data_IF_161704067794
#
_entry.id   IF_161704067794
#
_cell.length_a   1.000
_cell.length_b   1.000
_cell.length_c   1.000
_cell.angle_alpha   90.00
_cell.angle_beta   90.00
_cell.angle_gamma   90.00
#
_symmetry.space_group_name_H-M   'P 1'
#
loop_
_entity.id
_entity.type
_entity.pdbx_description
1 polymer ?
#
# COMPACT_ATOMS: atom_id res chain seq x y z
N UNK A 1 77.86 3.13 29.60
CA UNK A 1 76.51 2.49 29.97
C UNK A 1 75.70 3.71 28.98
N UNK A 2 75.96 3.35 27.90
CA UNK A 2 75.33 4.07 26.69
C UNK A 2 74.43 3.78 25.50
N UNK A 3 73.79 4.48 24.73
CA UNK A 3 73.25 3.59 23.71
C UNK A 3 72.14 2.69 23.51
N UNK A 4 72.17 1.78 24.34
CA UNK A 4 70.76 1.00 24.37
C UNK A 4 69.44 0.72 25.27
N UNK A 5 69.81 2.11 25.99
CA UNK A 5 68.66 2.62 26.48
C UNK A 5 67.80 3.31 26.29
N UNK A 6 68.66 5.05 25.69
CA UNK A 6 68.29 5.40 24.78
C UNK A 6 67.45 5.34 23.95
N UNK A 7 67.91 4.32 23.10
CA UNK A 7 66.70 3.45 21.95
C UNK A 7 65.33 3.12 22.37
N UNK A 8 65.58 2.35 23.87
CA UNK A 8 64.57 1.81 24.27
C UNK A 8 63.41 2.20 24.81
N UNK A 9 63.56 4.02 25.44
CA UNK A 9 62.92 4.83 25.42
C UNK A 9 62.07 5.71 24.55
N UNK A 10 63.50 6.06 23.53
CA UNK A 10 62.56 6.57 22.35
C UNK A 10 61.53 5.78 21.56
N UNK A 11 61.73 4.32 21.29
CA UNK A 11 61.11 3.15 20.58
C UNK A 11 59.79 3.51 22.26
N UNK A 12 59.99 3.22 23.26
CA UNK A 12 58.53 3.92 24.48
C UNK A 12 58.02 5.29 24.12
N UNK A 13 58.80 5.77 23.66
CA UNK A 13 58.33 7.48 23.45
C UNK A 13 57.12 7.37 22.41
N UNK A 14 58.07 7.00 21.34
CA UNK A 14 56.97 6.34 19.79
C UNK A 14 56.10 5.72 20.00
N UNK A 15 55.94 4.65 20.70
CA UNK A 15 54.86 3.99 20.80
C UNK A 15 53.50 4.29 21.54
N UNK A 16 54.18 5.55 22.86
CA UNK A 16 52.87 6.16 23.10
C UNK A 16 52.39 7.05 22.67
N UNK A 17 53.28 7.93 21.55
CA UNK A 17 52.68 9.03 20.78
C UNK A 17 51.61 7.91 19.52
N UNK A 18 52.20 6.86 19.17
CA UNK A 18 51.14 6.32 18.72
C UNK A 18 49.88 5.78 19.17
N UNK A 19 49.81 5.67 20.26
CA UNK A 19 48.95 4.57 20.90
C UNK A 19 47.73 5.79 21.55
N UNK A 20 48.60 7.45 21.55
CA UNK A 20 47.76 8.86 21.57
C UNK A 20 47.07 9.04 20.56
N UNK A 21 47.63 8.99 19.55
CA UNK A 21 47.16 9.08 18.32
C UNK A 21 45.60 7.83 18.02
N UNK A 22 46.10 6.54 17.96
CA UNK A 22 45.16 5.75 17.84
C UNK A 22 43.94 6.11 18.69
N UNK A 23 44.04 6.20 19.56
CA UNK A 23 43.46 6.71 20.78
C UNK A 23 42.19 7.25 20.64
N UNK A 24 42.88 8.65 20.16
CA UNK A 24 42.25 10.21 19.26
C UNK A 24 41.31 9.76 18.24
N UNK A 25 42.02 8.62 17.04
CA UNK A 25 41.16 8.76 15.87
C UNK A 25 40.31 7.70 16.18
N UNK A 26 40.30 6.94 17.24
CA UNK A 26 39.15 5.65 17.73
C UNK A 26 37.90 6.57 18.31
N UNK A 27 38.20 8.14 19.00
CA UNK A 27 37.28 8.74 19.96
C UNK A 27 36.71 9.41 18.84
N UNK A 28 37.83 10.20 17.79
CA UNK A 28 37.08 10.86 16.04
C UNK A 28 36.05 9.68 16.17
N UNK A 29 36.54 8.45 15.63
CA UNK A 29 35.67 7.82 14.42
C UNK A 29 34.10 7.42 15.08
N UNK A 30 34.42 7.28 16.69
CA UNK A 30 33.22 6.49 17.09
C UNK A 30 32.08 7.81 17.52
N UNK A 31 32.92 9.26 17.61
CA UNK A 31 31.72 10.21 17.34
C UNK A 31 30.87 10.42 16.35
N UNK A 32 32.15 10.33 14.94
CA UNK A 32 31.35 10.31 13.85
C UNK A 32 30.90 9.29 13.95
N UNK A 33 30.65 7.79 14.18
CA UNK A 33 29.53 6.99 14.02
C UNK A 33 28.22 7.19 14.82
N UNK A 34 28.16 7.54 16.27
CA UNK A 34 27.37 8.36 16.98
C UNK A 34 26.62 9.59 16.16
N UNK A 35 27.43 10.45 15.52
CA UNK A 35 26.72 11.47 15.13
C UNK A 35 25.94 11.02 13.95
N UNK A 36 26.33 10.07 13.08
CA UNK A 36 25.54 9.12 11.53
C UNK A 36 24.99 8.51 12.00
N UNK A 37 25.06 7.91 13.47
CA UNK A 37 24.13 6.91 13.71
C UNK A 37 22.64 8.04 14.12
N UNK A 38 22.92 8.94 14.60
CA UNK A 38 21.60 9.84 14.82
C UNK A 38 20.87 10.80 13.71
N UNK A 39 21.91 10.63 12.61
CA UNK A 39 20.98 11.47 11.42
C UNK A 39 20.23 9.99 10.98
N UNK A 40 20.97 8.60 10.72
CA UNK A 40 20.01 7.64 9.94
C UNK A 40 18.76 7.38 11.37
N UNK A 41 18.41 7.68 12.35
CA UNK A 41 17.32 7.47 13.09
C UNK A 41 16.53 8.50 13.07
N UNK A 42 16.81 9.79 12.55
CA UNK A 42 16.40 11.01 12.26
C UNK A 42 15.66 10.65 10.83
N UNK A 43 16.45 10.34 10.02
CA UNK A 43 15.95 10.07 8.30
C UNK A 43 14.82 8.91 8.77
N UNK A 44 14.96 7.89 9.76
CA UNK A 44 13.71 6.90 9.54
C UNK A 44 13.08 7.52 10.03
N UNK A 45 13.05 8.23 11.11
CA UNK A 45 11.44 8.19 11.90
C UNK A 45 11.04 9.07 11.00
N UNK A 46 11.42 9.74 10.21
CA UNK A 46 10.62 10.98 9.26
C UNK A 46 10.35 10.58 8.26
N UNK A 47 11.02 9.15 7.79
CA UNK A 47 10.24 8.11 6.32
C UNK A 47 9.17 7.42 7.16
N UNK A 48 9.35 7.10 8.34
CA UNK A 48 7.99 6.21 8.69
C UNK A 48 6.73 7.36 8.70
N UNK A 49 7.03 8.57 9.55
CA UNK A 49 6.17 9.26 9.70
C UNK A 49 5.47 9.38 8.42
N UNK A 50 6.21 9.69 7.11
CA UNK A 50 5.60 9.79 5.61
C UNK A 50 4.81 8.82 5.07
N UNK A 51 5.30 7.03 5.73
CA UNK A 51 4.70 6.21 4.97
C UNK A 51 3.63 6.29 5.94
N UNK A 52 3.04 6.42 7.52
CA UNK A 52 2.47 6.55 8.34
C UNK A 52 0.93 7.17 7.44
N UNK A 53 1.45 8.84 7.39
CA UNK A 53 0.30 9.74 6.73
C UNK A 53 0.27 8.76 5.67
N UNK A 54 0.43 8.47 4.47
CA UNK A 54 0.71 8.43 3.58
C UNK A 54 -0.86 6.96 3.53
N UNK A 55 -0.45 6.18 4.41
CA UNK A 55 -1.61 5.14 4.14
C UNK A 55 -2.76 5.46 4.78
N UNK A 56 -3.24 6.31 5.74
CA UNK A 56 -4.18 6.46 6.14
C UNK A 56 -4.68 7.85 5.11
N UNK A 57 -4.29 8.61 4.20
CA UNK A 57 -4.65 8.99 2.88
C UNK A 57 -5.01 8.05 2.02
N UNK A 58 -4.61 6.97 1.88
CA UNK A 58 -4.79 5.52 0.98
C UNK A 58 -6.34 4.94 1.42
N UNK A 59 -6.35 5.19 2.66
CA UNK A 59 -7.51 4.42 3.36
C UNK A 59 -9.08 5.26 3.20
N UNK A 60 -9.01 7.05 3.37
CA UNK A 60 -9.60 8.33 3.54
C UNK A 60 -9.73 7.67 1.97
N UNK A 61 -8.80 8.09 1.13
CA UNK A 61 -9.26 7.58 -0.41
C UNK A 61 -10.31 6.86 -0.69
N UNK A 62 -9.94 5.34 -0.32
CA UNK A 62 -10.68 4.20 -0.42
C UNK A 62 -11.89 4.05 0.18
N UNK A 63 -12.39 5.13 1.30
CA UNK A 63 -13.76 5.05 2.00
C UNK A 63 -14.72 6.19 1.17
N UNK A 64 -13.92 6.83 0.41
CA UNK A 64 -14.79 7.97 -0.21
C UNK A 64 -14.45 6.98 -1.38
N UNK A 65 -14.34 6.54 -1.93
CA UNK A 65 -14.11 5.36 -3.57
C UNK A 65 -15.88 4.98 -2.67
N UNK A 66 -15.63 3.93 -1.73
CA UNK A 66 -16.68 2.96 -1.90
C UNK A 66 -18.29 3.89 -1.11
N UNK A 67 -17.74 5.48 -1.20
CA UNK A 67 -19.04 6.27 -0.95
C UNK A 67 -19.36 5.71 1.09
N UNK A 68 -18.33 5.72 1.69
CA UNK A 68 -18.45 5.21 3.13
C UNK A 68 -19.47 6.58 4.11
N UNK A 69 -20.03 5.93 5.14
CA UNK A 69 -20.73 7.84 5.90
C UNK A 69 -19.94 8.54 6.51
N UNK A 70 -18.95 8.29 7.05
CA UNK A 70 -18.06 8.62 7.54
C UNK A 70 -17.13 9.99 6.53
N UNK A 71 -16.90 9.64 5.42
CA UNK A 71 -16.18 10.15 4.42
C UNK A 71 -16.64 11.31 3.44
N UNK A 72 -17.09 12.16 3.44
CA UNK A 72 -17.60 12.93 2.70
C UNK A 72 -16.36 14.04 2.29
N UNK A 73 -16.65 14.28 0.84
CA UNK A 73 -15.45 15.13 -0.23
C UNK A 73 -14.95 16.51 0.69
N UNK A 74 -16.02 16.86 1.43
CA UNK A 74 -15.89 18.45 2.57
C UNK A 74 -14.77 17.75 3.59
N UNK A 75 -15.40 16.81 4.60
CA UNK A 75 -14.12 16.27 5.23
C UNK A 75 -12.99 15.90 5.13
N UNK A 76 -12.86 15.62 3.95
CA UNK A 76 -11.26 14.80 3.58
C UNK A 76 -10.50 15.67 3.86
N UNK A 77 -10.19 17.14 3.58
CA UNK A 77 -9.08 18.06 3.80
C UNK A 77 -9.46 18.27 4.93
N UNK A 78 -9.84 18.43 6.01
CA UNK A 78 -10.20 18.35 7.60
C UNK A 78 -9.43 16.96 7.71
N UNK A 79 -9.48 16.05 7.70
CA UNK A 79 -9.54 14.75 8.03
C UNK A 79 -7.56 14.78 7.45
N UNK A 80 -7.18 15.27 6.44
CA UNK A 80 -5.90 14.97 5.95
C UNK A 80 -5.04 16.52 6.85
N UNK A 81 -5.82 16.97 7.22
CA UNK A 81 -5.28 18.59 7.84
C UNK A 81 -4.82 17.73 9.27
N UNK A 82 -5.44 17.36 9.91
CA UNK A 82 -5.42 16.36 11.09
C UNK A 82 -4.52 15.14 10.94
N UNK A 83 -4.31 14.73 10.03
CA UNK A 83 -2.91 13.66 9.63
C UNK A 83 -1.90 14.42 9.94
N UNK A 84 -1.30 15.78 9.15
CA UNK A 84 -0.78 16.40 9.24
C UNK A 84 -0.23 16.96 10.28
N UNK A 85 -0.95 17.22 11.14
CA UNK A 85 -0.89 18.10 12.61
C UNK A 85 -0.75 16.99 13.63
N UNK A 86 -0.37 16.02 13.12
CA UNK A 86 -0.23 14.74 14.19
C UNK A 86 0.80 14.59 15.15
N UNK A 87 1.56 14.65 16.44
CA UNK A 87 2.40 14.69 16.71
C UNK A 87 2.52 13.53 17.31
N UNK A 88 3.63 12.58 16.55
CA UNK A 88 4.50 11.24 17.27
C UNK A 88 5.20 11.37 18.47
N UNK A 89 4.69 10.33 19.31
CA UNK A 89 5.02 10.07 20.88
C UNK A 89 5.98 8.78 20.76
N UNK A 90 7.14 8.63 21.25
CA UNK A 90 7.83 7.26 21.67
C UNK A 90 6.44 6.56 22.85
N UNK A 91 6.43 5.27 22.12
CA UNK A 91 5.49 4.12 22.76
C UNK A 91 6.09 3.86 24.18
N UNK A 92 7.48 4.19 24.37
CA UNK A 92 7.84 3.63 25.89
C UNK A 92 7.29 4.64 26.72
N UNK A 93 7.31 6.13 26.43
CA UNK A 93 6.43 6.71 27.16
C UNK A 93 5.20 7.04 27.47
N UNK A 94 4.37 6.24 26.47
CA UNK A 94 3.13 6.10 27.13
C UNK A 94 2.79 4.80 27.59
N UNK A 95 3.59 3.67 27.26
CA UNK A 95 2.91 2.28 27.38
C UNK A 95 4.02 1.97 28.95
N UNK A 96 4.87 2.63 29.47
CA UNK A 96 5.56 2.40 30.23
C UNK A 96 6.49 1.11 30.52
N UNK A 97 5.50 0.20 31.33
CA UNK A 97 6.10 -1.20 32.01
C UNK A 97 5.79 -2.17 30.60
N UNK A 98 4.58 -1.98 30.15
CA UNK A 98 3.81 -2.55 29.28
C UNK A 98 4.65 -2.46 27.90
N UNK A 99 5.93 -1.89 27.90
CA UNK A 99 6.26 -1.30 26.91
C UNK A 99 7.45 -3.07 26.01
N UNK A 100 8.07 -3.32 26.96
CA UNK A 100 8.92 -4.73 26.82
C UNK A 100 8.22 -5.80 26.15
N UNK A 101 7.30 -5.86 27.30
CA UNK A 101 6.39 -6.79 26.85
C UNK A 101 5.59 -7.01 25.41
N UNK A 102 5.09 -6.19 25.34
CA UNK A 102 4.60 -5.32 23.69
C UNK A 102 5.45 -5.89 22.45
N UNK A 103 6.71 -5.39 22.73
CA UNK A 103 7.62 -5.30 21.75
C UNK A 103 8.29 -7.00 21.75
N UNK A 104 8.13 -7.70 22.68
CA UNK A 104 7.93 -9.03 22.83
C UNK A 104 7.27 -10.16 22.23
N UNK A 105 6.09 -9.82 22.28
CA UNK A 105 5.07 -10.04 21.26
C UNK A 105 5.20 -9.76 20.26
N UNK A 106 5.60 -8.45 19.80
CA UNK A 106 5.36 -7.33 18.31
C UNK A 106 6.56 -8.53 17.76
N UNK A 107 7.50 -8.86 18.23
CA UNK A 107 8.96 -9.65 17.31
C UNK A 107 8.48 -11.27 17.40
N UNK A 108 7.63 -11.71 18.44
CA UNK A 108 7.40 -13.43 18.21
C UNK A 108 6.33 -13.33 16.69
N UNK A 109 5.29 -12.41 16.92
CA UNK A 109 4.50 -12.17 15.42
C UNK A 109 5.32 -12.09 13.99
N UNK A 110 5.82 -11.20 14.19
CA UNK A 110 6.72 -10.65 13.10
C UNK A 110 7.43 -12.02 12.08
N UNK A 111 8.13 -12.81 13.59
CA UNK A 111 8.86 -14.21 12.90
C UNK A 111 8.47 -15.11 12.99
N UNK A 112 6.84 -15.03 12.67
CA UNK A 112 5.64 -16.40 12.78
C UNK A 112 4.49 -15.98 11.51
N UNK A 113 5.36 -15.66 10.52
CA UNK A 113 3.88 -15.55 9.39
C UNK A 113 2.97 -16.78 9.36
N UNK A 114 3.19 -17.79 9.71
CA UNK A 114 2.56 -19.00 9.71
C UNK A 114 1.32 -18.84 11.21
N UNK A 115 1.51 -18.10 11.82
CA UNK A 115 1.04 -18.19 13.02
C UNK A 115 -0.01 -17.18 13.06
N UNK A 116 0.54 -15.96 12.34
CA UNK A 116 -0.33 -14.96 11.98
C UNK A 116 -1.39 -14.78 11.16
N UNK A 117 -0.94 -15.72 9.55
CA UNK A 117 -1.89 -16.32 8.69
C UNK A 117 -3.24 -17.43 9.37
N UNK A 118 -2.56 -17.93 10.45
CA UNK A 118 -3.72 -19.08 11.38
C UNK A 118 -4.68 -18.03 11.90
N UNK A 119 -4.76 -16.88 12.82
CA UNK A 119 -4.87 -16.27 14.05
C UNK A 119 -6.10 -15.29 12.50
N UNK A 120 -5.80 -14.94 11.63
CA UNK A 120 -6.37 -14.21 10.88
C UNK A 120 -7.29 -15.12 9.98
N UNK A 121 -6.86 -16.58 9.63
CA UNK A 121 -8.18 -17.34 9.33
C UNK A 121 -9.17 -17.47 10.19
N UNK A 122 -8.43 -17.50 11.21
CA UNK A 122 -9.72 -18.22 12.26
C UNK A 122 -11.03 -16.91 13.15
N UNK A 123 -9.99 -15.61 12.87
CA UNK A 123 -11.10 -14.34 13.38
C UNK A 123 -11.53 -14.48 11.84
N UNK A 124 -11.97 -14.61 10.72
CA UNK A 124 -12.23 -14.64 9.62
C UNK A 124 -13.50 -15.48 9.51
N UNK A 125 -13.36 -17.06 10.17
CA UNK A 125 -14.20 -17.67 10.55
C UNK A 125 -15.51 -17.55 11.69
N UNK A 126 -14.93 -16.85 12.79
CA UNK A 126 -15.22 -16.13 14.22
C UNK A 126 -16.32 -15.15 13.77
N UNK A 127 -15.42 -14.15 12.73
CA UNK A 127 -16.41 -13.34 12.70
C UNK A 127 -18.15 -13.25 12.20
N UNK A 128 -18.46 -14.60 12.24
CA UNK A 128 -19.70 -14.51 11.56
C UNK A 128 -20.12 -14.74 13.21
N UNK A 129 -19.83 -14.63 14.11
CA UNK A 129 -20.56 -14.93 15.43
C UNK A 129 -20.71 -13.67 16.58
N UNK A 130 -19.53 -13.09 16.20
CA UNK A 130 -20.41 -11.55 17.05
C UNK A 130 -18.77 -10.73 17.39
N UNK A 131 -18.11 -10.56 16.22
CA UNK A 131 -16.90 -9.65 16.42
C UNK A 131 -17.27 -8.29 15.88
N UNK A 132 -16.98 -7.28 16.40
CA UNK A 132 -17.63 -5.67 16.35
C UNK A 132 -16.53 -5.30 15.61
N UNK A 133 -15.48 -5.57 15.54
CA UNK A 133 -14.56 -4.98 14.47
C UNK A 133 -14.28 -5.80 13.21
N UNK A 134 -14.64 -4.80 12.64
CA UNK A 134 -14.39 -5.11 11.11
C UNK A 134 -13.16 -5.82 10.75
N UNK A 135 -12.99 -6.83 9.96
CA UNK A 135 -11.90 -7.78 9.24
C UNK A 135 -11.11 -6.63 8.97
N UNK A 136 -11.17 -5.38 8.10
CA UNK A 136 -10.61 -4.50 7.27
C UNK A 136 -10.02 -3.83 8.38
N UNK A 137 -10.41 -3.48 9.82
CA UNK A 137 -9.46 -2.76 10.58
C UNK A 137 -7.91 -3.40 10.88
N UNK A 138 -8.18 -4.95 11.48
CA UNK A 138 -7.81 -5.91 11.50
C UNK A 138 -6.72 -6.13 10.58
N UNK A 139 -7.00 -6.49 9.46
CA UNK A 139 -5.91 -6.41 7.94
C UNK A 139 -5.33 -5.30 8.04
N UNK A 140 -5.79 -4.12 8.33
CA UNK A 140 -5.20 -2.96 8.10
C UNK A 140 -4.13 -2.68 9.67
N UNK A 141 -4.30 -3.11 10.27
CA UNK A 141 -3.44 -3.06 11.73
C UNK A 141 -2.49 -3.95 11.44
N UNK A 142 -2.65 -5.24 10.90
CA UNK A 142 -1.25 -6.28 10.98
C UNK A 142 -0.85 -5.77 9.86
N UNK A 143 -0.75 -4.91 8.42
CA UNK A 143 -0.26 -4.81 7.52
C UNK A 143 0.47 -3.75 7.83
N UNK A 144 -0.20 -2.59 8.34
CA UNK A 144 0.62 -1.37 8.92
C UNK A 144 1.67 -1.14 10.30
N UNK A 145 0.53 -2.35 10.96
CA UNK A 145 1.47 -1.87 12.43
C UNK A 145 2.89 -3.32 12.51
N UNK A 146 2.42 -4.76 12.08
CA UNK A 146 2.95 -5.63 12.24
C UNK A 146 4.30 -5.94 10.83
N UNK A 147 3.84 -5.47 9.91
CA UNK A 147 4.52 -5.60 8.64
C UNK A 147 5.33 -4.34 7.88
N UNK A 148 4.88 -3.13 9.04
CA UNK A 148 5.79 -1.99 8.55
C UNK A 148 5.19 -1.24 7.27
N UNK A 149 4.17 -1.40 6.69
CA UNK A 149 3.65 -1.37 5.41
C UNK A 149 4.39 -1.91 4.38
N UNK A 150 5.11 -2.91 4.56
CA UNK A 150 6.22 -3.42 3.76
C UNK A 150 6.95 -2.57 3.09
N UNK A 151 7.97 -2.00 3.91
CA UNK A 151 9.19 -0.72 3.73
C UNK A 151 9.98 -1.78 3.36
N UNK A 152 10.49 -2.00 4.42
CA UNK A 152 12.11 -2.94 4.60
C UNK A 152 11.56 -4.86 3.53
N UNK A 153 12.96 -5.04 2.65
CA UNK A 153 12.54 -6.52 2.11
C UNK A 153 12.37 -7.25 2.69
N UNK A 154 12.53 -7.70 4.33
CA UNK A 154 12.58 -8.12 5.46
C UNK A 154 11.04 -8.52 5.51
N UNK A 155 10.48 -7.17 5.48
CA UNK A 155 9.02 -7.18 5.98
C UNK A 155 8.00 -7.65 5.00
N UNK A 156 8.61 -7.61 3.48
CA UNK A 156 8.17 -7.87 1.85
C UNK A 156 7.99 -9.34 1.97
N UNK A 157 8.76 -9.95 2.69
CA UNK A 157 9.56 -11.38 2.68
C UNK A 157 8.64 -12.29 3.65
N UNK A 158 8.23 -11.41 4.67
CA UNK A 158 7.64 -11.92 5.69
C UNK A 158 6.17 -11.86 5.48
N UNK A 159 5.57 -10.86 4.64
CA UNK A 159 4.03 -10.63 4.51
C UNK A 159 3.91 -11.77 2.81
N UNK A 160 4.96 -11.84 2.57
CA UNK A 160 5.08 -13.30 1.06
C UNK A 160 4.87 -14.56 1.62
N UNK A 161 5.05 -14.76 2.52
CA UNK A 161 4.95 -16.44 3.42
C UNK A 161 3.69 -15.91 4.05
N UNK A 162 3.07 -15.04 4.45
CA UNK A 162 2.28 -14.73 5.34
C UNK A 162 0.80 -15.16 3.84
N UNK A 163 0.98 -14.42 2.68
CA UNK A 163 -0.03 -14.90 1.78
C UNK A 163 0.30 -15.94 1.31
N UNK A 164 1.25 -16.65 1.50
CA UNK A 164 1.52 -18.18 0.68
C UNK A 164 0.67 -19.21 1.82
N UNK A 165 0.99 -18.85 2.94
CA UNK A 165 0.15 -19.43 4.21
C UNK A 165 -1.40 -19.26 4.27
N UNK A 166 -2.03 -17.88 3.87
CA UNK A 166 -3.10 -17.95 3.62
C UNK A 166 -4.01 -18.61 2.18
N UNK A 167 -3.14 -18.39 1.51
CA UNK A 167 -3.29 -19.12 -0.05
C UNK A 167 -3.87 -20.25 0.68
N UNK A 168 -3.35 -21.23 1.05
CA UNK A 168 -3.00 -22.52 1.36
C UNK A 168 -4.14 -22.75 2.25
N UNK A 169 -4.49 -22.12 3.48
CA UNK A 169 -5.50 -22.41 3.96
C UNK A 169 -7.03 -21.96 3.73
N UNK A 170 -7.21 -20.47 2.74
CA UNK A 170 -8.59 -19.95 2.24
C UNK A 170 -8.62 -19.99 1.06
N UNK A 171 -7.77 -20.35 0.01
CA UNK A 171 -7.73 -20.98 -1.43
C UNK A 171 -7.96 -22.35 -1.75
N UNK A 172 -6.76 -23.32 -1.25
CA UNK A 172 -6.49 -24.40 -2.06
C UNK A 172 -7.96 -25.58 -0.49
N UNK A 173 -7.75 -24.86 0.41
CA UNK A 173 -8.95 -26.16 1.10
C UNK A 173 -10.13 -25.39 1.00
N UNK A 174 -10.61 -24.72 0.08
CA UNK A 174 -11.96 -24.16 -0.48
C UNK A 174 -12.68 -24.85 -1.77
N UNK A 175 -13.76 -25.17 -1.49
CA UNK A 175 -14.55 -26.30 -2.10
C UNK A 175 -14.61 -25.22 -3.56
N UNK A 176 -15.04 -23.37 -3.56
CA UNK A 176 -15.18 -23.16 -4.65
C UNK A 176 -13.78 -22.07 -4.65
N UNK A 177 -13.04 -21.90 -4.76
CA UNK A 177 -11.86 -20.62 -4.83
C UNK A 177 -12.30 -19.97 -5.83
N UNK A 178 -13.15 -19.52 -6.90
CA UNK A 178 -13.43 -18.83 -7.51
C UNK A 178 -14.46 -17.70 -7.23
N UNK A 179 -15.16 -18.26 -6.53
CA UNK A 179 -16.48 -17.70 -5.54
C UNK A 179 -15.84 -16.54 -4.20
N UNK A 180 -14.74 -17.12 -3.67
CA UNK A 180 -14.22 -16.41 -2.69
C UNK A 180 -12.93 -15.20 -3.42
N UNK A 181 -12.70 -16.04 -4.12
CA UNK A 181 -11.71 -14.32 -4.77
C UNK A 181 -12.70 -13.47 -5.71
N UNK A 182 -13.66 -13.77 -6.45
CA UNK A 182 -14.73 -12.77 -7.03
C UNK A 182 -15.57 -11.74 -5.81
N UNK A 183 -15.42 -12.26 -4.47
CA UNK A 183 -16.54 -11.50 -3.59
C UNK A 183 -15.26 -10.64 -3.13
N UNK A 184 -13.63 -10.81 -3.37
CA UNK A 184 -12.73 -9.88 -2.18
C UNK A 184 -12.93 -9.87 -1.30
N UNK A 185 -13.56 -10.43 -0.28
CA UNK A 185 -13.94 -10.62 0.86
C UNK A 185 -13.35 -10.90 1.95
N UNK A 186 -12.32 -11.72 1.56
CA UNK A 186 -11.47 -12.88 2.22
C UNK A 186 -10.41 -12.10 2.94
N UNK A 187 -10.05 -12.30 3.96
CA UNK A 187 -8.31 -12.01 4.51
C UNK A 187 -7.62 -12.00 3.45
N UNK A 188 -7.52 -13.26 2.64
CA UNK A 188 -6.40 -12.82 1.79
C UNK A 188 -6.52 -11.87 1.07
N UNK A 189 -7.51 -11.99 0.29
CA UNK A 189 -7.99 -10.77 -0.81
C UNK A 189 -7.60 -9.22 -0.41
N UNK A 190 -7.73 -8.97 0.79
CA UNK A 190 -7.59 -7.79 1.59
C UNK A 190 -6.32 -7.47 1.61
N UNK A 191 -5.42 -8.48 2.40
CA UNK A 191 -4.05 -8.63 2.51
C UNK A 191 -3.08 -8.68 1.25
N UNK A 192 -3.83 -9.15 0.54
CA UNK A 192 -3.14 -9.13 -0.91
C UNK A 192 -3.30 -7.69 -1.64
N UNK A 193 -4.50 -7.09 -1.81
CA UNK A 193 -4.66 -5.89 -2.36
C UNK A 193 -3.14 -4.84 -1.81
N UNK A 194 -3.97 -4.98 0.05
CA UNK A 194 -2.59 -4.13 0.96
C UNK A 194 -0.98 -4.09 0.01
N UNK A 195 -0.85 -5.43 0.04
CA UNK A 195 0.65 -5.38 -0.28
C UNK A 195 0.63 -4.84 -2.45
N UNK A 196 -0.48 -5.65 -3.06
CA UNK A 196 0.08 -4.79 -4.18
C UNK A 196 0.00 -3.88 -4.41
N UNK A 197 -1.03 -2.90 -3.78
CA UNK A 197 -0.92 -1.52 -3.59
C UNK A 197 0.39 -0.90 -3.64
N UNK A 198 0.69 -1.52 -2.28
CA UNK A 198 2.16 -1.09 -1.74
C UNK A 198 3.37 -1.15 -2.59
N UNK A 199 3.13 -2.03 -3.52
CA UNK A 199 4.34 -1.74 -4.25
C UNK A 199 4.55 -0.88 -5.14
N UNK A 200 5.81 -0.42 -5.12
CA UNK A 200 6.15 0.73 -6.06
C UNK A 200 6.49 0.17 -7.47
N UNK A 201 6.90 -1.02 -7.79
CA UNK A 201 6.85 -1.62 -8.78
C UNK A 201 5.02 -2.03 -9.57
N UNK A 202 4.33 -2.31 -9.04
CA UNK A 202 2.74 -2.75 -9.40
C UNK A 202 2.45 -0.96 -10.06
N UNK A 203 2.50 -0.42 -9.28
CA UNK A 203 2.26 1.50 -9.79
C UNK A 203 3.41 1.95 -11.13
N UNK A 204 4.90 1.16 -10.99
CA UNK A 204 5.40 1.39 -12.61
C UNK A 204 4.79 0.54 -13.35
N UNK A 205 4.78 -0.50 -13.46
CA UNK A 205 4.43 -1.55 -14.04
C UNK A 205 2.47 -0.86 -14.89
N UNK A 206 1.83 -0.64 -13.89
CA UNK A 206 0.07 -0.32 -14.31
C UNK A 206 0.19 0.89 -15.12
N UNK A 207 1.08 2.05 -14.62
CA UNK A 207 1.75 2.52 -15.84
C UNK A 207 1.62 2.79 -17.22
N UNK A 208 3.05 2.11 -16.81
CA UNK A 208 3.58 1.96 -18.08
C UNK A 208 2.75 1.39 -18.93
N UNK A 209 1.28 0.49 -18.47
CA UNK A 209 0.69 -0.34 -19.37
C UNK A 209 -0.45 0.20 -19.61
N UNK A 210 -0.71 0.84 -18.64
CA UNK A 210 -2.12 1.49 -19.04
C UNK A 210 -2.02 3.15 -19.16
N UNK A 211 -1.01 3.75 -19.16
CA UNK A 211 -1.08 5.25 -19.45
C UNK A 211 -1.44 5.50 -21.14
N UNK A 212 -0.62 4.92 -22.14
CA UNK A 212 -0.97 4.96 -23.54
C UNK A 212 -1.94 5.06 -23.73
N UNK A 213 -3.27 3.62 -23.63
CA UNK A 213 -4.21 3.36 -23.94
C UNK A 213 -5.39 4.19 -23.35
N UNK A 214 -5.21 4.56 -22.17
CA UNK A 214 -5.77 6.02 -20.92
C UNK A 214 -6.01 7.37 -22.03
N UNK A 215 -4.39 7.30 -22.30
CA UNK A 215 -4.50 8.79 -22.65
C UNK A 215 -4.90 8.69 -24.29
N UNK A 216 -5.12 7.82 -25.27
CA UNK A 216 -5.39 6.97 -26.06
C UNK A 216 -7.07 7.73 -26.02
N UNK A 217 -7.57 6.82 -25.06
CA UNK A 217 -8.47 7.28 -25.17
C UNK A 217 -9.71 8.74 -24.96
N UNK A 218 -8.96 9.36 -24.13
CA UNK A 218 -8.69 10.71 -23.06
C UNK A 218 -8.96 11.39 -24.62
N UNK A 219 -8.16 11.27 -25.03
CA UNK A 219 -7.83 12.09 -26.43
C UNK A 219 -9.11 12.14 -28.05
N UNK A 220 -9.36 10.95 -27.84
CA UNK A 220 -10.53 10.99 -28.62
C UNK A 220 -12.14 11.75 -28.19
N UNK A 221 -11.96 13.22 -29.41
CA UNK A 221 -13.54 13.33 -29.24
C UNK A 221 -14.70 12.52 -29.64
N UNK A 222 -15.76 12.31 -29.04
CA UNK A 222 -16.64 11.87 -28.98
C UNK A 222 -17.27 10.41 -29.21
N UNK A 223 -16.17 9.67 -28.51
CA UNK A 223 -16.38 8.15 -28.20
C UNK A 223 -17.67 7.86 -27.11
N UNK A 224 -18.46 7.45 -28.01
CA UNK A 224 -19.57 6.69 -27.30
C UNK A 224 -19.44 5.31 -27.00
N UNK A 225 -18.66 4.71 -25.56
CA UNK A 225 -18.38 3.41 -25.82
C UNK A 225 -19.76 2.85 -24.86
N UNK A 226 -21.08 3.07 -25.71
CA UNK A 226 -22.22 2.75 -24.87
C UNK A 226 -22.75 0.89 -26.23
N UNK A 227 -22.80 0.12 -25.36
CA UNK A 227 -22.93 -1.43 -25.70
C UNK A 227 -24.79 -1.53 -25.69
N UNK A 228 -25.04 -0.57 -25.18
CA UNK A 228 -26.66 -0.84 -24.32
C UNK A 228 -27.56 0.16 -25.70
N UNK A 229 -28.25 -0.58 -26.44
CA UNK A 229 -29.18 0.15 -27.12
C UNK A 229 -30.04 0.94 -27.00
N UNK A 230 -30.87 0.87 -25.50
CA UNK A 230 -31.30 1.54 -24.88
C UNK A 230 -31.02 3.42 -24.85
N UNK A 231 -29.74 2.74 -24.25
CA UNK A 231 -29.00 4.49 -23.83
C UNK A 231 -28.70 5.14 -24.86
N UNK A 232 -28.07 4.63 -25.66
CA UNK A 232 -27.24 5.26 -26.96
C UNK A 232 -27.91 6.70 -27.68
N UNK A 233 -29.63 6.22 -27.64
CA UNK A 233 -30.57 7.14 -28.21
C UNK A 233 -30.57 8.64 -26.86
N UNK A 234 -30.67 8.45 -25.45
CA UNK A 234 -30.93 9.33 -24.74
C UNK A 234 -30.27 10.41 -24.41
N UNK A 235 -28.50 10.24 -25.11
CA UNK A 235 -27.66 11.04 -25.31
C UNK A 235 -27.68 11.56 -26.35
N UNK A 236 -28.17 10.96 -27.52
CA UNK A 236 -27.56 12.32 -28.75
C UNK A 236 -28.30 13.16 -28.77
N UNK A 237 -28.60 14.55 -29.32
CA UNK A 237 -29.48 15.88 -28.89
C UNK A 237 -30.81 15.55 -29.93
N UNK A 238 -32.05 15.65 -29.29
CA UNK A 238 -32.95 15.71 -30.39
C UNK A 238 -33.01 16.41 -31.66
N UNK A 239 -32.16 17.03 -31.74
CA UNK A 239 -31.68 17.67 -33.33
C UNK A 239 -30.90 16.97 -34.03
N UNK A 240 -30.00 16.42 -33.40
CA UNK A 240 -29.13 15.25 -34.28
C UNK A 240 -29.31 14.30 -34.38
N UNK A 241 -30.64 13.83 -33.39
CA UNK A 241 -30.93 12.45 -33.32
C UNK A 241 -32.31 12.83 -34.90
N UNK A 242 -32.86 13.50 -35.13
CA UNK A 242 -33.53 13.83 -35.73
C UNK A 242 -32.66 13.65 -37.62
N UNK A 243 -31.92 14.20 -37.65
CA UNK A 243 -30.91 14.55 -38.30
C UNK A 243 -30.69 12.97 -38.82
N UNK A 244 -30.22 12.05 -37.84
CA UNK A 244 -29.21 11.06 -38.08
C UNK A 244 -30.28 9.38 -37.92
N UNK A 245 -31.28 9.66 -37.55
CA UNK A 245 -31.80 8.36 -37.32
C UNK A 245 -33.63 8.68 -37.76
N UNK A 246 -34.30 9.77 -38.45
CA UNK A 246 -35.18 10.29 -38.55
C UNK A 246 -36.08 10.86 -37.33
N UNK A 247 -37.20 11.74 -37.85
CA UNK A 247 -38.44 12.08 -36.79
C UNK A 247 -39.23 11.13 -36.13
N UNK A 248 -39.49 10.26 -37.02
CA UNK A 248 -40.36 8.98 -36.18
C UNK A 248 -39.23 7.86 -35.89
N UNK A 249 -39.65 7.58 -34.00
CA UNK A 249 -38.87 6.39 -33.22
C UNK A 249 -39.49 5.21 -33.58
N UNK A 250 -40.67 4.86 -34.11
CA UNK A 250 -41.32 3.92 -34.66
C UNK A 250 -41.07 3.40 -35.80
N UNK A 251 -40.69 4.41 -36.97
CA UNK A 251 -40.62 4.00 -38.36
C UNK A 251 -39.80 2.99 -38.38
N UNK A 252 -39.90 1.94 -38.85
CA UNK A 252 -39.21 0.85 -39.79
C UNK A 252 -37.28 1.41 -40.41
N UNK A 253 -37.85 2.68 -40.66
CA UNK A 253 -36.04 2.90 -41.21
C UNK A 253 -35.49 3.59 -40.21
N UNK A 254 -35.97 3.86 -38.64
CA UNK A 254 -34.94 4.46 -37.28
C UNK A 254 -35.08 2.97 -36.88
N UNK A 255 -35.20 2.37 -37.17
CA UNK A 255 -35.05 0.73 -36.26
C UNK A 255 -33.61 0.36 -37.17
N UNK A 256 -33.95 0.65 -38.80
CA UNK A 256 -32.86 -0.03 -39.02
C UNK A 256 -31.20 1.04 -39.39
N UNK A 257 -31.65 2.47 -39.25
CA UNK A 257 -30.34 3.18 -38.94
C UNK A 257 -29.27 2.70 -37.27
N UNK A 258 -30.77 2.53 -36.72
CA UNK A 258 -30.38 2.66 -35.24
C UNK A 258 -29.29 1.15 -35.47
N UNK A 259 -29.58 0.00 -35.86
CA UNK A 259 -29.11 -1.20 -35.88
C UNK A 259 -27.47 -1.07 -36.82
N UNK A 260 -27.40 -0.49 -37.89
CA UNK A 260 -26.22 0.35 -38.42
C UNK A 260 -25.52 0.72 -37.90
N UNK A 261 -25.75 1.67 -37.29
CA UNK A 261 -24.83 2.16 -35.91
C UNK A 261 -24.19 1.65 -35.12
N UNK A 262 -25.23 0.66 -34.44
CA UNK A 262 -24.87 -0.26 -33.60
C UNK A 262 -23.74 -1.01 -34.36
N UNK A 263 -23.99 -1.61 -34.87
CA UNK A 263 -22.88 -2.37 -35.58
C UNK A 263 -21.56 -1.83 -36.03
N UNK A 264 -21.46 -0.53 -36.26
CA UNK A 264 -20.09 0.25 -36.25
C UNK A 264 -19.97 0.80 -35.24
N UNK A 265 -20.30 0.89 -33.54
CA UNK A 265 -20.06 1.40 -32.45
C UNK A 265 -19.26 -0.76 -32.09
N UNK A 266 -19.87 -1.99 -32.24
CA UNK A 266 -19.48 -2.96 -31.96
C UNK A 266 -18.08 -3.40 -32.96
N UNK A 267 -17.81 -3.08 -34.13
CA UNK A 267 -16.62 -3.10 -35.11
C UNK A 267 -15.90 -2.32 -34.69
N UNK A 268 -15.93 -0.80 -34.03
CA UNK A 268 -14.87 -0.27 -33.35
C UNK A 268 -14.68 -0.72 -31.88
N UNK A 269 -15.10 -2.02 -31.53
CA UNK A 269 -14.90 -2.36 -30.04
C UNK A 269 -14.22 -3.63 -30.06
N UNK A 270 -14.15 -4.09 -31.03
CA UNK A 270 -13.57 -5.53 -31.70
C UNK A 270 -11.88 -4.57 -31.94
N UNK A 271 -11.27 -5.11 -31.09
CA UNK A 271 -9.70 -4.95 -31.01
C UNK A 271 -8.86 -6.26 -31.89
#
# INVERSE_FOLDING_TARGET
MDSTELVNFAGLSFLCEKLRLESLLIKHEKASLEDLNKKIIKEYNDICKQIWIYRHQQEILTQLINSDLNVSPENCCQLFNNLYSSNFVEGYKILNQYAAEIVQVYKILVYAPRSVAMFLNGTEKAAHTNIKHTIDELCFCVFNVLYGSCFFPEDEKNMLELLGHLINLQIVQNQDPRKTLRKGNSVFSRMYKYFSESLLSTKIFLTAALHEPIMFLLSQEELFLDIDPSKSPIRIPSNEKRQRFGSDENSKSYKEKMAQYRRTIVDKLQF
#
